data_IF_929966151262
#
_entry.id   IF_929966151262
#
_cell.length_a   1.000
_cell.length_b   1.000
_cell.length_c   1.000
_cell.angle_alpha   90.00
_cell.angle_beta   90.00
_cell.angle_gamma   90.00
#
_symmetry.space_group_name_H-M   'P 1'
#
loop_
_entity.id
_entity.type
_entity.pdbx_description
1 polymer ?
#
# COMPACT_ATOMS: atom_id res chain seq x y z
N UNK A 1 36.33 -6.74 11.90
CA UNK A 1 35.19 -7.03 10.88
C UNK A 1 33.96 -7.21 11.19
N UNK A 2 33.49 -6.19 12.39
CA UNK A 2 32.11 -6.40 12.79
C UNK A 2 31.51 -4.86 12.07
N UNK A 3 32.42 -4.17 12.13
CA UNK A 3 31.77 -2.33 11.14
C UNK A 3 31.45 -2.29 9.97
N UNK A 4 32.20 -3.31 8.98
CA UNK A 4 31.48 -3.30 8.10
C UNK A 4 30.44 -3.80 7.39
N UNK A 5 29.82 -5.14 8.04
CA UNK A 5 28.89 -5.73 8.14
C UNK A 5 27.92 -4.43 8.92
N UNK A 6 27.78 -4.02 9.67
CA UNK A 6 27.10 -2.87 10.39
C UNK A 6 26.73 -1.88 9.01
N UNK A 7 27.86 -1.13 9.19
CA UNK A 7 27.60 -0.32 8.36
C UNK A 7 26.72 -0.62 7.03
N UNK A 8 27.15 -1.56 6.30
CA UNK A 8 26.24 -2.24 5.35
C UNK A 8 25.09 -2.27 5.49
N UNK A 9 24.66 -3.09 6.63
CA UNK A 9 23.31 -3.24 6.98
C UNK A 9 22.69 -2.02 7.50
N UNK A 10 23.13 -1.16 7.83
CA UNK A 10 22.53 0.27 8.19
C UNK A 10 22.29 1.46 6.52
N UNK A 11 23.22 0.82 5.59
CA UNK A 11 23.37 1.33 4.62
C UNK A 11 21.98 0.78 3.73
N UNK A 12 21.55 -0.57 3.94
CA UNK A 12 20.40 -1.27 3.04
C UNK A 12 18.99 -0.83 3.53
N UNK A 13 19.46 -0.63 4.56
CA UNK A 13 17.89 -0.20 5.49
C UNK A 13 17.64 1.27 5.52
N UNK A 14 18.63 2.14 5.42
CA UNK A 14 18.56 3.63 5.31
C UNK A 14 17.70 3.36 3.36
N UNK A 15 18.58 2.44 2.48
CA UNK A 15 18.17 2.55 1.30
C UNK A 15 16.91 2.01 1.19
N UNK A 16 16.45 0.76 1.56
CA UNK A 16 14.90 -0.10 1.07
C UNK A 16 13.61 1.43 2.22
N UNK A 17 14.36 1.98 3.11
CA UNK A 17 13.45 2.97 3.78
C UNK A 17 13.10 3.93 2.98
N UNK A 18 14.11 4.75 2.34
CA UNK A 18 13.52 5.49 1.35
C UNK A 18 12.97 5.08 0.50
N UNK A 19 13.48 4.46 -0.74
CA UNK A 19 12.42 3.87 -1.51
C UNK A 19 10.95 3.79 -1.31
N UNK A 20 10.65 2.77 0.01
CA UNK A 20 9.14 2.65 0.38
C UNK A 20 9.18 4.37 0.83
N UNK A 21 9.04 4.74 1.21
CA UNK A 21 8.74 6.67 1.52
C UNK A 21 8.34 7.31 0.22
N UNK A 22 9.15 6.65 -0.71
CA UNK A 22 9.27 7.40 -2.20
C UNK A 22 7.72 6.59 -2.69
N UNK A 23 8.08 5.52 -2.70
CA UNK A 23 6.50 4.59 -3.26
C UNK A 23 5.26 4.84 -2.55
N UNK A 24 5.39 5.10 -1.25
CA UNK A 24 4.27 5.76 -0.49
C UNK A 24 3.83 6.90 -1.14
N UNK A 25 4.78 8.28 -0.86
CA UNK A 25 4.22 9.71 -1.94
C UNK A 25 3.79 9.20 -3.22
N UNK A 26 4.05 8.36 -3.99
CA UNK A 26 3.79 8.03 -5.33
C UNK A 26 2.38 7.65 -5.26
N UNK A 27 2.17 6.26 -4.19
CA UNK A 27 0.61 6.22 -4.12
C UNK A 27 -0.33 7.47 -3.43
N UNK A 28 -0.05 7.93 -2.85
CA UNK A 28 -0.36 9.05 -2.40
C UNK A 28 -0.76 10.45 -3.29
N UNK A 29 0.29 10.69 -4.04
CA UNK A 29 0.03 11.18 -5.94
C UNK A 29 -1.07 10.91 -6.22
N UNK A 30 -1.29 9.61 -6.17
CA UNK A 30 -2.44 8.60 -7.00
C UNK A 30 -3.83 8.63 -6.49
N UNK A 31 -3.84 9.38 -5.54
CA UNK A 31 -4.97 9.18 -4.38
C UNK A 31 -5.77 7.69 -3.85
N UNK A 32 -4.75 6.67 -3.86
CA UNK A 32 -4.93 5.45 -3.39
C UNK A 32 -5.28 5.84 -1.73
N UNK A 33 -5.24 6.61 -1.04
CA UNK A 33 -5.12 6.29 0.49
C UNK A 33 -7.02 6.80 0.97
N UNK A 34 -7.84 6.86 -0.18
CA UNK A 34 -9.13 6.71 -0.01
C UNK A 34 -9.47 5.23 0.06
N UNK A 35 -8.73 3.93 -0.59
CA UNK A 35 -9.12 2.62 -0.39
C UNK A 35 -8.10 2.04 0.13
N UNK A 36 -6.36 2.36 -0.09
CA UNK A 36 -5.73 1.49 0.95
C UNK A 36 -5.26 1.95 2.48
N UNK A 37 -5.90 3.56 2.21
CA UNK A 37 -4.83 4.41 3.38
C UNK A 37 -5.66 4.45 4.63
N UNK A 38 -5.46 4.84 5.87
CA UNK A 38 -6.26 4.71 6.94
C UNK A 38 -7.16 5.95 6.28
N UNK A 39 -8.30 6.36 6.41
CA UNK A 39 -9.28 6.99 6.48
C UNK A 39 -8.83 8.14 7.44
N UNK A 40 -8.59 9.53 6.85
CA UNK A 40 -8.78 10.42 8.08
C UNK A 40 -9.80 10.88 8.22
N UNK A 41 -10.16 11.50 9.55
CA UNK A 41 -10.98 11.40 10.18
C UNK A 41 -11.18 13.32 10.20
N UNK A 42 -12.26 13.89 10.22
CA UNK A 42 -12.48 15.27 10.15
C UNK A 42 -11.64 16.26 10.88
N UNK A 43 -12.01 15.59 12.30
CA UNK A 43 -10.89 16.19 13.29
C UNK A 43 -9.41 16.03 13.30
N UNK A 44 -8.67 14.91 12.70
CA UNK A 44 -7.37 14.43 12.02
C UNK A 44 -6.56 15.86 11.79
N UNK A 45 -5.95 16.36 12.58
CA UNK A 45 -4.71 17.35 12.31
C UNK A 45 -3.61 16.81 11.85
N UNK A 46 -3.49 15.54 11.65
CA UNK A 46 -1.94 15.20 10.51
C UNK A 46 -2.66 13.57 10.13
N UNK A 47 -2.28 13.22 9.32
CA UNK A 47 -2.36 11.98 8.77
C UNK A 47 -1.86 10.89 9.66
N UNK A 48 -2.57 9.83 9.67
CA UNK A 48 -2.78 8.60 10.90
C UNK A 48 -1.41 7.56 9.92
N UNK A 49 -1.09 8.09 9.24
CA UNK A 49 0.03 6.87 8.75
C UNK A 49 0.95 7.67 7.74
N UNK A 50 2.53 7.51 7.99
CA UNK A 50 3.51 7.75 7.34
C UNK A 50 3.53 7.13 6.06
N UNK A 51 4.19 7.64 4.90
CA UNK A 51 4.17 7.42 3.45
C UNK A 51 4.81 6.22 3.87
N UNK A 52 5.89 5.99 4.39
CA UNK A 52 6.62 4.15 4.49
C UNK A 52 5.80 3.37 4.74
N UNK A 53 4.77 3.42 5.73
CA UNK A 53 3.99 2.99 6.43
C UNK A 53 2.91 2.55 5.31
N UNK A 54 1.98 3.74 4.84
CA UNK A 54 1.32 3.17 3.62
C UNK A 54 2.02 2.47 2.59
N UNK A 55 3.31 2.73 1.90
CA UNK A 55 3.54 2.16 1.09
C UNK A 55 4.04 0.48 1.87
N UNK A 56 4.42 0.50 2.73
CA UNK A 56 4.33 -1.39 3.33
C UNK A 56 3.00 -2.05 3.27
N UNK A 57 2.12 -1.42 3.49
CA UNK A 57 0.49 -1.73 3.51
C UNK A 57 0.02 -1.75 2.18
N UNK A 58 0.24 -0.41 1.14
CA UNK A 58 -0.02 -1.44 -0.81
C UNK A 58 0.55 -2.53 -0.99
N UNK A 59 1.57 -2.71 -0.23
CA UNK A 59 2.46 -4.39 -0.95
C UNK A 59 1.74 -5.22 0.19
N UNK A 60 1.17 -5.25 0.87
CA UNK A 60 0.86 -6.28 1.52
C UNK A 60 -0.62 -6.50 1.29
N UNK A 61 -1.42 -5.49 -0.14
CA UNK A 61 -2.72 -5.36 -0.60
C UNK A 61 -2.48 -6.03 -1.74
N UNK A 62 -1.42 -5.78 -2.64
CA UNK A 62 -0.99 -6.39 -3.63
C UNK A 62 -0.65 -7.69 -3.50
N UNK A 63 -0.17 -8.01 -2.39
CA UNK A 63 0.15 -9.66 -2.13
C UNK A 63 -0.90 -10.77 -2.01
N UNK A 64 -1.27 -10.41 -0.77
CA UNK A 64 -2.89 -10.82 -0.60
C UNK A 64 -3.74 -11.02 -2.00
N UNK A 65 -3.95 -9.92 -2.49
CA UNK A 65 -4.80 -9.80 -4.20
C UNK A 65 -3.73 -11.09 -4.97
N UNK A 66 -2.44 -10.99 -4.71
CA UNK A 66 -1.89 -11.90 -5.87
C UNK A 66 -2.06 -13.92 -5.10
N UNK A 67 -2.13 -13.90 -3.54
CA UNK A 67 -2.11 -14.87 -3.10
C UNK A 67 -3.60 -16.07 -3.18
N UNK A 68 -4.96 -14.61 -2.93
CA UNK A 68 -5.97 -14.98 -2.65
C UNK A 68 -7.44 -14.36 -3.23
N UNK A 69 -6.59 -14.07 -4.67
CA UNK A 69 -7.45 -13.27 -5.74
C UNK A 69 -8.76 -14.25 -6.20
N UNK A 70 -8.72 -15.38 -6.00
CA UNK A 70 -9.74 -16.56 -6.14
C UNK A 70 -11.45 -16.38 -5.34
N UNK A 71 -10.53 -16.90 -4.34
CA UNK A 71 -11.66 -16.60 -2.88
C UNK A 71 -12.08 -15.08 -2.68
N UNK A 72 -11.72 -13.77 -2.82
CA UNK A 72 -12.18 -12.76 -3.26
C UNK A 72 -12.87 -12.61 -4.11
N UNK A 73 -12.02 -13.15 -5.27
CA UNK A 73 -13.40 -12.72 -6.78
C UNK A 73 -15.00 -13.57 -6.03
N UNK A 74 -14.83 -14.73 -5.53
CA UNK A 74 -15.76 -15.73 -5.49
C UNK A 74 -16.63 -14.53 -3.97
N UNK A 75 -16.07 -14.05 -2.90
CA UNK A 75 -16.82 -13.30 -2.14
C UNK A 75 -17.50 -11.87 -2.64
N UNK A 76 -16.66 -11.65 -3.68
CA UNK A 76 -16.89 -10.26 -4.13
C UNK A 76 -18.40 -10.64 -5.22
N UNK A 77 -18.87 -11.59 -6.24
CA UNK A 77 -19.68 -12.48 -6.82
C UNK A 77 -20.77 -12.47 -5.99
N UNK A 78 -20.45 -12.94 -4.22
CA UNK A 78 -22.08 -12.70 -3.54
C UNK A 78 -22.55 -11.54 -2.97
N UNK A 79 -22.04 -10.69 -3.87
CA UNK A 79 -22.12 -8.99 -3.27
C UNK A 79 -22.53 -7.88 -4.86
N UNK A 80 -23.16 -8.63 -5.86
CA UNK A 80 -23.30 -7.55 -6.99
C UNK A 80 -23.96 -6.29 -6.84
N UNK A 81 -24.68 -5.75 -5.93
CA UNK A 81 -25.27 -4.11 -5.98
C UNK A 81 -23.95 -3.60 -4.88
N UNK A 82 -22.69 -3.91 -4.51
CA UNK A 82 -21.55 -3.28 -4.49
C UNK A 82 -20.66 -3.45 -5.27
N UNK A 83 -20.66 -3.91 -6.37
CA UNK A 83 -19.66 -4.02 -7.62
C UNK A 83 -18.90 -2.55 -8.05
N UNK A 84 -19.76 -1.58 -8.03
CA UNK A 84 -18.98 -0.48 -8.30
C UNK A 84 -17.64 -0.28 -6.93
N UNK A 85 -18.10 -0.34 -5.51
CA UNK A 85 -17.29 -0.43 -4.88
C UNK A 85 -16.11 -1.65 -5.14
N UNK A 86 -16.56 -2.21 -5.36
CA UNK A 86 -14.98 -3.52 -5.80
C UNK A 86 -14.33 -2.95 -7.07
N UNK A 87 -14.90 -2.75 -8.14
CA UNK A 87 -14.13 -1.92 -9.13
C UNK A 87 -13.00 -0.74 -8.56
N UNK A 88 -13.84 0.19 -8.07
CA UNK A 88 -12.71 1.51 -7.83
C UNK A 88 -11.65 0.75 -6.65
N UNK A 89 -11.91 -0.16 -5.72
CA UNK A 89 -11.14 -1.26 -5.37
C UNK A 89 -10.12 -1.93 -5.87
N UNK A 90 -10.44 -2.36 -7.20
CA UNK A 90 -9.14 -3.19 -8.34
C UNK A 90 -8.76 -1.91 -8.96
N UNK A 91 -9.35 -0.39 -9.16
CA UNK A 91 -8.32 0.52 -10.06
C UNK A 91 -7.50 1.24 -8.72
N UNK A 92 -7.55 1.34 -8.07
CA UNK A 92 -6.75 1.35 -6.63
C UNK A 92 -5.57 0.33 -6.50
N UNK A 93 -5.48 -1.39 -6.42
CA UNK A 93 -4.53 -1.88 -6.68
C UNK A 93 -3.66 -1.89 -7.93
N UNK A 94 -4.94 -1.32 -9.64
CA UNK A 94 -4.32 -1.67 -10.69
C UNK A 94 -3.09 0.01 -10.55
N UNK A 95 -3.07 0.58 -9.71
CA UNK A 95 -3.05 1.98 -9.37
C UNK A 95 -1.22 1.73 -8.52
N UNK A 96 -1.55 0.95 -7.48
CA UNK A 96 -0.67 0.28 -6.82
C UNK A 96 0.79 -0.57 -7.20
N UNK A 97 -0.27 -1.47 -8.06
CA UNK A 97 0.71 -1.94 -9.05
C UNK A 97 1.28 -1.06 -10.07
N UNK A 98 1.00 -0.19 -10.97
CA UNK A 98 2.05 0.96 -11.31
C UNK A 98 2.94 2.08 -10.51
N UNK A 99 2.88 1.58 -9.13
CA UNK A 99 3.32 2.96 -8.98
C UNK A 99 5.05 2.19 -8.07
N UNK A 100 4.90 1.15 -7.98
CA UNK A 100 6.17 0.46 -7.83
C UNK A 100 7.81 0.65 -8.93
#
# INVERSE_FOLDING_TARGET
>A
MNETRFLALVLLIIIAYSLATMYGQRMKKLGIEIYAGRIQQHQDKYPRQSDFGFALYGQLWIYGMELWADLALNLIALKPHKRLFFQRGFQALSLMKQAV
#
